data_IF_341083262487
#
_entry.id   IF_341083262487
#
_cell.length_a   1.000
_cell.length_b   1.000
_cell.length_c   1.000
_cell.angle_alpha   90.00
_cell.angle_beta   90.00
_cell.angle_gamma   90.00
#
_symmetry.space_group_name_H-M   'P 1'
#
loop_
_entity.id
_entity.type
_entity.pdbx_description
1 polymer ?
#
# COMPACT_ATOMS: atom_id res chain seq x y z
N UNK A 1 -9.78 -3.12 8.30
CA UNK A 1 -10.91 -4.10 9.35
C UNK A 1 -12.27 -3.22 9.59
N UNK A 2 -13.15 -3.76 9.43
CA UNK A 2 -14.16 -3.54 9.21
C UNK A 2 -15.21 -3.56 9.92
N UNK A 3 -16.61 -2.93 10.37
CA UNK A 3 -17.21 -3.62 11.68
C UNK A 3 -18.58 -3.42 10.34
N UNK A 4 -19.33 -4.80 10.36
CA UNK A 4 -20.50 -4.92 9.44
C UNK A 4 -21.72 -4.57 10.44
N UNK A 5 -21.92 -4.38 11.63
CA UNK A 5 -23.11 -3.55 12.28
C UNK A 5 -23.06 -2.09 11.82
N UNK A 6 -22.12 -1.54 11.46
CA UNK A 6 -22.42 0.06 11.15
C UNK A 6 -22.67 0.14 9.41
N UNK A 7 -24.10 0.52 9.50
CA UNK A 7 -24.78 0.81 8.43
C UNK A 7 -24.35 1.45 6.81
N UNK A 8 -23.12 1.96 7.55
CA UNK A 8 -22.65 2.63 5.98
C UNK A 8 -21.32 3.05 6.65
N UNK A 9 -20.51 2.40 5.32
CA UNK A 9 -18.71 3.38 5.36
C UNK A 9 -18.93 4.65 5.12
N UNK A 10 -18.47 5.56 6.67
CA UNK A 10 -18.39 6.40 6.80
C UNK A 10 -17.14 7.26 5.78
N UNK A 11 -17.53 8.74 5.89
CA UNK A 11 -16.31 9.19 4.74
C UNK A 11 -14.89 9.73 4.88
N UNK A 12 -15.19 9.15 6.23
CA UNK A 12 -13.17 9.43 6.95
C UNK A 12 -12.76 7.83 6.55
N UNK A 13 -14.03 6.89 6.67
CA UNK A 13 -13.06 5.38 6.25
C UNK A 13 -13.18 4.89 4.85
N UNK A 14 -13.63 6.63 3.86
CA UNK A 14 -13.09 6.27 2.44
C UNK A 14 -12.10 6.99 2.14
N UNK A 15 -12.18 7.90 3.00
CA UNK A 15 -10.77 8.49 2.84
C UNK A 15 -9.23 7.81 3.19
N UNK A 16 -9.20 6.93 4.79
CA UNK A 16 -8.29 6.56 4.46
C UNK A 16 -8.29 5.16 4.20
N UNK A 17 -9.06 4.48 3.33
CA UNK A 17 -9.06 3.41 2.37
C UNK A 17 -7.70 3.76 0.96
N UNK A 18 -9.11 5.26 0.70
CA UNK A 18 -8.08 5.66 -0.59
C UNK A 18 -7.06 5.56 -0.12
N UNK A 19 -6.49 6.28 0.76
CA UNK A 19 -5.05 6.43 0.53
C UNK A 19 -4.02 5.12 1.14
N UNK A 20 -4.92 4.22 1.91
CA UNK A 20 -4.46 2.66 1.93
C UNK A 20 -4.13 2.01 0.94
N UNK A 21 -4.84 2.20 -0.38
CA UNK A 21 -4.45 1.73 -1.79
C UNK A 21 -3.01 2.34 -2.64
N UNK A 22 -3.28 3.71 -2.59
CA UNK A 22 -1.73 4.35 -2.54
C UNK A 22 -0.84 4.48 -1.92
N UNK A 23 -0.88 3.88 -0.84
CA UNK A 23 0.95 3.48 -0.01
C UNK A 23 0.82 1.88 -0.27
N UNK A 24 -0.06 1.07 -1.04
CA UNK A 24 -0.27 -0.48 -0.91
C UNK A 24 0.91 0.05 -2.35
N UNK A 25 -0.22 0.56 -3.30
CA UNK A 25 0.28 0.34 -5.06
C UNK A 25 -0.66 -1.07 -5.36
N UNK A 26 -0.76 -0.46 -6.87
CA UNK A 26 -1.73 -1.28 -7.44
C UNK A 26 -0.99 -2.90 -7.35
N UNK A 27 0.08 -2.79 -7.30
CA UNK A 27 0.78 -4.57 -7.60
C UNK A 27 0.46 -5.03 -6.11
N UNK A 28 0.67 -4.67 -4.95
CA UNK A 28 0.59 -5.43 -3.94
C UNK A 28 -0.67 -5.63 -3.48
N UNK A 29 -1.71 -5.11 -3.71
CA UNK A 29 -3.26 -5.76 -3.57
C UNK A 29 -3.87 -7.10 -3.21
N UNK A 30 -2.73 -7.94 -4.07
CA UNK A 30 -2.95 -9.46 -3.85
C UNK A 30 -2.95 -9.80 -2.46
N UNK A 31 -1.82 -8.99 -1.83
CA UNK A 31 -1.42 -9.48 -0.37
C UNK A 31 -2.65 -8.80 0.65
N UNK A 32 -3.75 -8.01 0.28
CA UNK A 32 -4.33 -7.79 0.96
C UNK A 32 -5.38 -8.18 1.76
N UNK A 33 -5.91 -8.26 2.68
CA UNK A 33 -7.29 -9.08 3.75
C UNK A 33 -7.93 -7.86 3.94
N UNK A 34 -9.28 -7.96 3.38
CA UNK A 34 -10.13 -6.78 4.18
C UNK A 34 -10.52 -8.36 5.03
N UNK A 35 -11.04 -7.21 6.53
CA UNK A 35 -11.26 -8.35 7.48
C UNK A 35 -13.08 -7.97 7.70
N UNK A 36 -13.95 -7.94 7.87
CA UNK A 36 -15.04 -7.81 8.44
C UNK A 36 -15.40 -8.46 9.80
N UNK A 37 -16.11 -7.83 10.91
CA UNK A 37 -16.05 -8.55 12.33
C UNK A 37 -17.19 -7.52 13.12
N UNK A 38 -17.99 -7.80 14.17
CA UNK A 38 -18.78 -7.91 14.89
C UNK A 38 -20.38 -8.77 14.35
N UNK A 39 -19.92 -9.72 13.65
CA UNK A 39 -20.92 -10.11 12.97
C UNK A 39 -21.84 -11.16 13.93
N UNK A 40 -22.16 -10.79 15.00
CA UNK A 40 -23.03 -11.04 16.58
C UNK A 40 -24.08 -10.39 16.76
N UNK A 41 -23.50 -8.92 16.36
CA UNK A 41 -24.32 -7.69 16.81
C UNK A 41 -25.28 -7.44 15.50
N UNK A 42 -25.58 -8.56 14.71
CA UNK A 42 -26.58 -8.22 13.42
C UNK A 42 -27.06 -9.80 13.24
N UNK A 43 -28.29 -9.34 12.70
CA UNK A 43 -28.71 -11.06 11.82
C UNK A 43 -28.10 -10.98 10.79
N UNK A 44 -27.58 -12.27 10.08
CA UNK A 44 -26.40 -13.08 9.27
C UNK A 44 -27.05 -12.44 8.13
N UNK A 45 -28.52 -12.49 7.87
CA UNK A 45 -29.12 -11.87 6.51
C UNK A 45 -28.62 -10.29 6.22
N UNK A 46 -28.80 -9.24 7.31
CA UNK A 46 -28.00 -8.20 7.72
C UNK A 46 -27.06 -8.38 7.06
N UNK A 47 -26.06 -8.65 7.70
CA UNK A 47 -24.61 -8.68 7.54
C UNK A 47 -24.00 -9.49 6.18
N UNK A 48 -24.59 -10.04 5.60
CA UNK A 48 -24.47 -10.53 4.30
C UNK A 48 -25.37 -9.09 3.23
N UNK A 49 -25.92 -8.23 3.32
CA UNK A 49 -26.80 -7.82 2.46
C UNK A 49 -25.63 -6.36 2.49
N UNK A 50 -25.27 -6.13 4.23
CA UNK A 50 -24.22 -5.00 4.30
C UNK A 50 -23.04 -5.09 3.92
N UNK A 51 -22.10 -6.86 3.67
CA UNK A 51 -21.02 -6.47 2.99
C UNK A 51 -21.12 -6.61 1.88
N UNK A 52 -21.88 -7.15 0.82
CA UNK A 52 -22.27 -7.02 -0.06
C UNK A 52 -22.33 -5.41 -1.13
N UNK A 53 -22.73 -4.55 -0.25
CA UNK A 53 -22.52 -2.91 -0.66
C UNK A 53 -21.25 -2.44 -0.48
N UNK A 54 -20.04 -2.71 0.38
CA UNK A 54 -19.30 -1.75 -0.15
C UNK A 54 -18.22 -3.09 -1.46
N UNK A 55 -18.58 -4.30 -1.08
CA UNK A 55 -17.58 -5.16 -1.99
C UNK A 55 -18.14 -4.97 -3.43
N UNK A 56 -19.23 -4.00 -3.48
CA UNK A 56 -19.36 -3.72 -5.11
C UNK A 56 -19.21 -2.19 -5.56
N UNK A 57 -18.81 -1.50 -4.30
CA UNK A 57 -18.41 0.17 -4.68
C UNK A 57 -17.49 0.19 -5.11
N UNK A 58 -16.83 0.70 -6.55
CA UNK A 58 -15.92 1.59 -6.66
C UNK A 58 -15.39 2.24 -5.70
N UNK A 59 -15.63 3.04 -5.01
CA UNK A 59 -15.69 3.58 -3.53
C UNK A 59 -14.93 3.39 -2.53
N UNK A 60 -15.23 2.06 -2.63
CA UNK A 60 -14.98 0.72 -1.13
C UNK A 60 -14.11 -0.15 -1.94
N UNK A 61 -14.52 -1.49 -1.63
CA UNK A 61 -13.35 -2.74 -1.85
C UNK A 61 -13.49 -3.10 -2.75
N UNK A 62 -14.58 -2.94 -4.37
CA UNK A 62 -14.62 -3.62 -5.38
C UNK A 62 -12.90 -3.34 -5.90
N UNK A 63 -12.16 -2.19 -5.88
CA UNK A 63 -10.93 -2.05 -6.58
C UNK A 63 -10.16 -3.21 -6.17
N UNK A 64 -10.33 -3.14 -4.97
CA UNK A 64 -9.02 -4.37 -4.14
C UNK A 64 -9.37 -5.57 -4.26
N UNK A 65 -10.59 -6.09 -4.38
CA UNK A 65 -11.10 -7.40 -4.85
C UNK A 65 -11.21 -7.53 -5.80
N UNK A 66 -11.13 -6.58 -7.10
CA UNK A 66 -10.83 -6.80 -8.60
C UNK A 66 -9.51 -7.17 -8.64
N UNK A 67 -8.41 -6.60 -7.92
CA UNK A 67 -6.69 -6.77 -7.46
C UNK A 67 -6.67 -8.40 -6.64
N UNK A 68 -7.59 -8.95 -6.64
CA UNK A 68 -7.21 -10.44 -5.87
C UNK A 68 -6.82 -9.71 -4.28
N UNK A 69 -7.78 -9.02 -4.01
CA UNK A 69 -7.96 -9.06 -2.24
C UNK A 69 -8.65 -10.01 -1.99
N UNK A 70 -8.73 -10.40 -0.53
CA UNK A 70 -9.49 -11.45 -0.04
C UNK A 70 -9.94 -10.62 0.81
N UNK A 71 -11.42 -11.07 0.98
CA UNK A 71 -12.23 -10.61 2.15
C UNK A 71 -12.80 -11.54 3.21
N UNK A 72 -13.08 -11.79 4.40
CA UNK A 72 -13.04 -12.87 5.63
C UNK A 72 -13.45 -12.65 6.28
N UNK A 73 -14.51 -13.27 7.18
CA UNK A 73 -15.24 -12.62 8.53
C UNK A 73 -14.32 -12.75 9.95
N UNK A 74 -14.51 -12.41 10.74
CA UNK A 74 -14.04 -12.64 12.27
C UNK A 74 -14.80 -12.78 12.84
N UNK A 75 -14.94 -13.60 13.22
CA UNK A 75 -16.13 -14.18 14.55
C UNK A 75 -15.81 -14.04 16.24
N UNK A 76 -14.85 -13.07 16.30
CA UNK A 76 -14.28 -13.19 17.13
C UNK A 76 -13.64 -13.99 17.91
N UNK A 77 -13.39 -14.91 17.62
CA UNK A 77 -12.43 -15.90 18.15
C UNK A 77 -11.29 -16.20 17.80
N UNK A 78 -10.56 -16.59 18.47
CA UNK A 78 -8.76 -16.98 18.67
C UNK A 78 -8.68 -17.99 17.33
N UNK A 79 -9.68 -18.95 17.06
CA UNK A 79 -9.72 -19.66 16.05
C UNK A 79 -9.82 -19.01 14.61
N UNK A 80 -10.87 -18.13 14.58
CA UNK A 80 -11.12 -17.24 13.43
C UNK A 80 -9.85 -16.53 13.47
N UNK A 81 -8.82 -15.73 13.98
CA UNK A 81 -8.19 -15.02 14.00
C UNK A 81 -6.80 -15.69 13.93
N UNK A 82 -6.54 -16.73 14.12
CA UNK A 82 -5.55 -17.60 13.81
C UNK A 82 -5.67 -17.70 12.59
N UNK A 83 -6.91 -18.20 11.93
CA UNK A 83 -6.96 -18.51 10.56
C UNK A 83 -6.83 -17.44 9.36
N UNK A 84 -7.25 -16.49 10.12
CA UNK A 84 -7.33 -14.82 9.05
C UNK A 84 -5.46 -14.73 9.03
N UNK A 85 -4.31 -14.73 10.26
CA UNK A 85 -2.85 -14.97 9.93
C UNK A 85 -2.91 -15.98 9.20
N UNK A 86 -3.14 -17.11 8.86
CA UNK A 86 -2.82 -17.95 8.45
C UNK A 86 -3.11 -17.95 6.37
N UNK A 87 -3.91 -16.92 6.15
CA UNK A 87 -3.73 -16.39 4.85
C UNK A 87 -2.60 -15.86 4.34
N UNK A 88 -1.86 -15.56 5.31
CA UNK A 88 -0.73 -14.17 4.71
C UNK A 88 0.82 -15.41 5.14
N UNK A 89 0.62 -17.00 4.99
CA UNK A 89 1.69 -17.61 5.29
C UNK A 89 2.41 -17.93 4.34
N UNK A 90 2.31 -17.66 3.32
CA UNK A 90 1.95 -17.77 1.97
C UNK A 90 2.21 -16.85 0.67
N UNK A 91 2.34 -15.53 1.32
CA UNK A 91 2.78 -14.42 0.62
C UNK A 91 3.94 -13.76 0.98
N UNK A 92 5.11 -13.76 -0.53
CA UNK A 92 6.26 -13.19 -0.61
C UNK A 92 5.79 -11.99 0.28
N UNK A 93 6.70 -11.25 0.55
CA UNK A 93 6.62 -10.03 1.42
C UNK A 93 7.15 -9.11 0.47
N UNK A 94 6.20 -7.79 -0.12
CA UNK A 94 6.61 -7.09 -1.06
C UNK A 94 6.53 -5.67 -0.25
N UNK A 95 7.72 -4.76 -0.94
CA UNK A 95 8.07 -3.79 -0.25
C UNK A 95 6.70 -2.62 -0.49
N UNK A 96 6.37 -2.25 0.29
CA UNK A 96 5.20 -1.12 -0.32
C UNK A 96 5.43 0.16 -0.66
N UNK A 97 4.76 0.75 -2.14
CA UNK A 97 5.43 1.73 -2.45
C UNK A 97 5.74 3.07 -1.89
N UNK A 98 4.98 3.40 -0.86
CA UNK A 98 5.85 4.16 0.05
C UNK A 98 7.53 3.77 0.59
N UNK A 99 8.02 2.32 0.65
CA UNK A 99 8.90 2.00 1.34
C UNK A 99 10.13 2.21 -0.12
N UNK A 100 9.53 2.26 -1.49
CA UNK A 100 10.50 1.80 -2.32
C UNK A 100 10.75 3.76 -2.65
N UNK A 101 9.66 4.56 -3.00
CA UNK A 101 9.60 6.00 -3.26
C UNK A 101 10.78 6.58 -2.19
N UNK A 102 11.00 6.55 -1.04
CA UNK A 102 12.26 6.67 -0.14
C UNK A 102 13.46 6.37 -0.69
N UNK A 103 13.60 5.66 -1.06
CA UNK A 103 14.79 4.82 -1.52
C UNK A 103 15.28 5.32 -2.85
N UNK A 104 14.23 5.10 -3.35
CA UNK A 104 14.22 5.98 -5.09
C UNK A 104 14.69 7.42 -5.23
N UNK A 105 13.89 8.34 -4.17
CA UNK A 105 14.21 9.65 -4.40
C UNK A 105 15.86 9.75 -3.51
N UNK A 106 16.33 8.96 -2.26
CA UNK A 106 17.67 8.87 -2.08
C UNK A 106 18.56 8.54 -2.99
N UNK A 107 18.50 7.78 -4.06
CA UNK A 107 19.40 7.43 -5.26
C UNK A 107 19.36 8.26 -6.41
N UNK A 108 18.49 8.77 -6.38
CA UNK A 108 18.08 10.13 -7.65
C UNK A 108 18.96 11.25 -7.19
N UNK A 109 18.86 11.47 -5.17
CA UNK A 109 19.99 12.75 -5.22
C UNK A 109 21.29 12.32 -4.92
N UNK A 110 21.53 11.09 -5.25
CA UNK A 110 23.00 10.50 -5.55
C UNK A 110 23.80 10.59 -6.92
N UNK A 111 22.90 10.70 -7.94
CA UNK A 111 22.97 10.30 -8.99
C UNK A 111 23.51 11.87 -9.38
N UNK A 112 22.49 12.81 -9.26
CA UNK A 112 22.66 14.09 -9.35
C UNK A 112 23.93 14.71 -8.98
N UNK A 113 24.18 14.09 -7.94
CA UNK A 113 25.54 14.73 -7.42
C UNK A 113 26.98 14.83 -7.92
N UNK A 114 27.12 13.88 -8.82
CA UNK A 114 28.64 13.10 -9.77
C UNK A 114 28.39 13.70 -11.01
N UNK A 115 27.71 15.07 -11.49
CA UNK A 115 28.13 15.99 -12.74
C UNK A 115 28.43 17.31 -12.63
N UNK A 116 29.27 17.42 -11.57
CA UNK A 116 29.64 18.69 -11.51
C UNK A 116 31.14 18.98 -11.52
N UNK A 117 31.33 19.51 -12.31
CA UNK A 117 32.96 20.41 -12.59
C UNK A 117 34.14 19.30 -12.89
N UNK A 118 34.97 19.01 -13.66
CA UNK A 118 36.19 19.07 -13.69
C UNK A 118 36.63 19.49 -14.95
N UNK A 119 36.61 20.69 -15.39
CA UNK A 119 37.32 21.78 -16.38
C UNK A 119 37.69 22.49 -15.88
N UNK A 120 38.77 22.93 -15.01
CA UNK A 120 39.60 23.95 -14.77
C UNK A 120 40.46 23.71 -13.95
N UNK A 121 41.51 23.05 -14.71
CA UNK A 121 43.11 23.81 -14.11
C UNK A 121 44.00 22.52 -14.63
N UNK A 122 44.82 22.61 -15.12
CA UNK A 122 46.05 22.46 -15.77
C UNK A 122 46.65 23.04 -16.77
N UNK A 123 47.61 24.03 -17.16
CA UNK A 123 49.20 24.25 -15.85
C UNK A 123 49.74 25.58 -16.68
N UNK A 124 50.42 26.09 -15.32
CA UNK A 124 51.57 26.91 -15.65
C UNK A 124 52.35 26.99 -17.06
N UNK A 125 53.07 28.33 -17.45
CA UNK A 125 53.52 27.99 -18.52
C UNK A 125 55.50 27.88 -18.12
N UNK A 126 56.38 27.55 -19.04
CA UNK A 126 57.41 28.43 -18.79
C UNK A 126 58.20 28.17 -20.51
N UNK A 127 59.07 29.02 -20.87
CA UNK A 127 60.40 28.96 -22.10
C UNK A 127 59.71 29.68 -23.05
N UNK A 128 60.84 30.47 -23.63
CA UNK A 128 62.15 30.97 -23.90
C UNK A 128 62.20 31.66 -24.92
N UNK A 129 63.24 32.99 -25.17
CA UNK A 129 63.04 33.94 -26.67
C UNK A 129 64.02 33.08 -27.58
N UNK A 130 63.55 34.10 -28.44
CA UNK A 130 64.82 34.44 -29.65
C UNK A 130 64.08 35.81 -30.58
N UNK A 131 64.84 36.50 -31.27
CA UNK A 131 64.53 37.52 -31.58
C UNK A 131 65.31 38.75 -31.74
#
# INVERSE_FOLDING_TARGET
>A
MHRISNFRMGGISTGNFRMFRSLCGETNLKNVVIVTNMWGEVRPEIGEARETEPANDELFFKPVLDKHARMVHHGNTIASAQSIIGLFSGNEPRALQVQTDIVNEETGRREEGVRGDRTAAYGRGNGEGRG
#
